data_IF_579310791624
#
_entry.id   IF_579310791624
#
_cell.length_a   1.000
_cell.length_b   1.000
_cell.length_c   1.000
_cell.angle_alpha   90.00
_cell.angle_beta   90.00
_cell.angle_gamma   90.00
#
_symmetry.space_group_name_H-M   'P 1'
#
loop_
_entity.id
_entity.type
_entity.pdbx_description
1 polymer ?
#
# COMPACT_ATOMS: atom_id res chain seq x y z
N UNK A 1 58.00 -33.92 54.44
CA UNK A 1 57.28 -34.87 53.40
C UNK A 1 56.00 -34.31 54.01
N UNK A 2 55.37 -32.70 53.62
CA UNK A 2 54.12 -32.40 53.99
C UNK A 2 53.42 -32.14 52.64
N UNK A 3 51.96 -33.41 51.71
CA UNK A 3 51.46 -33.08 50.65
C UNK A 3 50.15 -32.54 51.44
N UNK A 4 50.53 -30.47 51.17
CA UNK A 4 48.80 -30.18 51.07
C UNK A 4 47.98 -30.18 49.91
N UNK A 5 47.06 -31.45 50.06
CA UNK A 5 45.90 -31.34 49.13
C UNK A 5 45.01 -30.12 48.51
N UNK A 6 45.23 -29.80 47.61
CA UNK A 6 44.51 -28.81 46.53
C UNK A 6 43.39 -29.63 46.84
N UNK A 7 42.30 -29.61 47.26
CA UNK A 7 40.82 -29.64 47.30
C UNK A 7 40.18 -28.80 46.37
N UNK A 8 40.56 -28.31 45.14
CA UNK A 8 40.19 -27.75 44.03
C UNK A 8 38.49 -27.74 43.92
N UNK A 9 37.63 -27.14 44.84
CA UNK A 9 36.65 -27.39 44.88
C UNK A 9 35.67 -27.19 43.07
N UNK A 10 35.24 -27.72 42.44
CA UNK A 10 34.81 -27.71 41.42
C UNK A 10 33.31 -27.48 41.74
N UNK A 11 32.81 -26.35 41.61
CA UNK A 11 31.56 -25.96 42.19
C UNK A 11 31.00 -26.11 40.06
N UNK A 12 30.08 -26.97 40.51
CA UNK A 12 29.25 -27.60 38.77
C UNK A 12 28.38 -26.07 38.73
N UNK A 13 29.61 -25.31 37.82
CA UNK A 13 28.97 -24.05 37.18
C UNK A 13 27.49 -24.01 37.13
N UNK A 14 26.68 -23.30 37.92
CA UNK A 14 25.19 -23.21 37.86
C UNK A 14 24.95 -22.42 36.87
N UNK A 15 24.98 -22.86 35.52
CA UNK A 15 24.47 -21.64 33.87
C UNK A 15 23.97 -22.59 33.47
N UNK A 16 23.53 -22.32 32.71
CA UNK A 16 21.90 -22.81 31.57
C UNK A 16 22.21 -24.51 30.82
N UNK A 17 23.16 -24.83 31.09
CA UNK A 17 23.96 -26.22 30.40
C UNK A 17 24.18 -26.36 29.03
N UNK A 18 23.79 -24.76 28.19
CA UNK A 18 24.03 -24.73 26.96
C UNK A 18 24.99 -23.39 27.02
N UNK A 19 26.08 -23.42 25.75
CA UNK A 19 26.95 -22.63 25.71
C UNK A 19 26.55 -21.42 25.25
N UNK A 20 26.89 -19.75 24.99
CA UNK A 20 25.91 -19.25 24.31
C UNK A 20 26.30 -19.24 22.64
N UNK A 21 27.03 -19.90 22.43
CA UNK A 21 27.35 -20.30 20.87
C UNK A 21 26.08 -21.25 20.74
N UNK A 22 25.66 -21.70 21.41
CA UNK A 22 24.55 -23.21 21.00
C UNK A 22 23.64 -22.22 21.54
N UNK A 23 23.52 -21.02 21.77
CA UNK A 23 22.30 -20.04 22.12
C UNK A 23 21.55 -19.39 21.06
N UNK A 24 23.05 -18.77 20.86
CA UNK A 24 23.13 -18.16 20.07
C UNK A 24 22.33 -18.16 18.41
N UNK A 25 23.11 -19.50 17.83
CA UNK A 25 22.88 -20.79 16.61
C UNK A 25 21.58 -20.98 16.75
N UNK A 26 20.59 -21.51 18.09
CA UNK A 26 19.35 -21.78 17.92
C UNK A 26 18.46 -20.52 17.75
N UNK A 27 19.04 -19.47 18.41
CA UNK A 27 17.67 -18.27 17.60
C UNK A 27 17.83 -17.94 16.14
N UNK A 28 19.39 -17.84 15.43
CA UNK A 28 19.73 -17.57 14.18
C UNK A 28 19.12 -18.40 13.28
N UNK A 29 19.10 -20.10 13.35
CA UNK A 29 18.26 -21.18 12.50
C UNK A 29 16.82 -20.52 13.13
N UNK A 30 16.59 -20.63 13.76
CA UNK A 30 14.67 -20.56 14.36
C UNK A 30 14.44 -19.24 13.58
N UNK A 31 15.15 -17.79 13.89
CA UNK A 31 14.39 -17.03 12.95
C UNK A 31 14.72 -16.78 11.61
N UNK A 32 15.81 -17.54 11.26
CA UNK A 32 16.08 -17.80 9.50
C UNK A 32 14.19 -18.48 8.80
N UNK A 33 13.71 -19.66 10.04
CA UNK A 33 12.33 -20.78 9.91
C UNK A 33 11.44 -19.42 9.98
N UNK A 34 11.77 -18.53 10.85
CA UNK A 34 10.16 -17.58 10.95
C UNK A 34 10.13 -17.00 10.17
N UNK A 35 11.24 -15.95 9.71
CA UNK A 35 10.73 -14.80 8.92
C UNK A 35 10.90 -15.59 7.16
N UNK A 36 10.06 -15.03 6.48
CA UNK A 36 9.95 -15.26 5.07
C UNK A 36 11.73 -15.40 4.12
N UNK A 37 11.62 -15.64 3.19
CA UNK A 37 12.95 -15.47 2.73
C UNK A 37 13.14 -14.04 1.82
N UNK A 38 14.18 -13.70 0.74
CA UNK A 38 14.91 -12.64 0.64
C UNK A 38 13.56 -11.91 -0.62
N UNK A 39 13.48 -10.77 0.01
CA UNK A 39 12.66 -9.92 -0.85
C UNK A 39 11.76 -9.01 -0.48
N UNK A 40 10.27 -8.49 -0.75
CA UNK A 40 10.02 -7.30 -0.28
C UNK A 40 8.70 -7.64 0.98
N UNK A 41 9.14 -6.74 1.72
CA UNK A 41 8.69 -7.21 2.77
C UNK A 41 7.90 -5.80 3.69
N UNK A 42 6.49 -6.17 3.89
CA UNK A 42 5.08 -5.20 4.28
C UNK A 42 5.15 -5.11 5.38
N UNK A 43 4.29 -4.37 6.50
CA UNK A 43 3.52 -4.47 7.79
C UNK A 43 2.03 -3.93 7.30
N UNK A 44 1.00 -4.52 7.75
CA UNK A 44 -0.43 -4.34 7.85
C UNK A 44 -0.68 -2.95 8.84
N UNK A 45 -1.10 -2.26 8.15
CA UNK A 45 -1.92 -0.84 9.15
C UNK A 45 -3.11 -1.40 9.16
N UNK A 46 -3.47 -1.97 10.61
CA UNK A 46 -5.00 -2.14 10.85
C UNK A 46 -5.55 -1.08 10.61
N UNK A 47 -6.65 -1.72 10.00
CA UNK A 47 -7.83 -0.40 9.95
C UNK A 47 -8.21 -0.53 8.47
N UNK A 48 -9.69 -0.39 7.74
CA UNK A 48 -10.12 0.59 6.66
C UNK A 48 -10.71 1.68 6.64
N UNK A 49 -9.97 2.67 7.64
CA UNK A 49 -10.96 3.63 7.54
C UNK A 49 -9.59 4.88 7.43
N UNK A 50 -9.32 5.87 7.45
CA UNK A 50 -8.78 7.53 7.47
C UNK A 50 -8.10 7.18 8.61
N UNK A 51 -8.33 6.65 9.55
CA UNK A 51 -7.51 6.41 11.01
C UNK A 51 -7.14 5.02 11.30
N UNK A 52 -6.16 4.45 10.73
CA UNK A 52 -5.55 3.39 11.05
C UNK A 52 -4.28 3.46 12.61
N UNK A 53 -4.38 1.86 13.15
CA UNK A 53 -3.48 1.76 14.04
C UNK A 53 -1.92 2.08 13.85
N UNK A 54 -1.58 3.38 14.54
CA UNK A 54 -0.16 3.91 14.20
C UNK A 54 1.26 3.18 15.78
N UNK A 55 0.70 2.01 16.70
CA UNK A 55 1.23 2.18 17.96
C UNK A 55 2.76 1.18 17.53
N UNK A 56 3.01 1.29 16.25
CA UNK A 56 4.60 0.39 16.28
C UNK A 56 5.46 1.82 15.63
N UNK A 57 4.55 2.76 15.79
CA UNK A 57 5.47 3.97 15.06
C UNK A 57 6.01 5.18 15.88
N UNK A 58 6.94 5.80 15.79
CA UNK A 58 7.47 6.88 16.31
C UNK A 58 6.49 8.23 15.98
N UNK A 59 5.37 8.74 16.97
CA UNK A 59 4.53 9.63 16.08
C UNK A 59 5.33 10.77 15.60
N UNK A 60 6.58 11.60 16.00
CA UNK A 60 7.47 12.59 15.90
C UNK A 60 7.98 12.26 14.70
N UNK A 61 8.42 11.26 14.46
CA UNK A 61 9.09 10.43 13.31
C UNK A 61 8.01 10.73 12.04
N UNK A 62 7.07 9.92 12.04
CA UNK A 62 6.25 9.75 11.02
C UNK A 62 5.88 11.38 10.64
N UNK A 63 5.39 12.33 11.61
CA UNK A 63 5.44 13.17 10.82
C UNK A 63 6.25 13.89 10.44
N UNK A 64 7.40 14.56 10.87
CA UNK A 64 8.64 14.83 10.37
C UNK A 64 8.93 14.38 8.71
N UNK A 65 8.74 13.36 8.61
CA UNK A 65 8.96 12.85 7.31
C UNK A 65 8.01 12.37 6.42
N UNK A 66 7.26 13.27 6.83
CA UNK A 66 5.35 13.66 6.03
C UNK A 66 4.82 11.98 5.70
N UNK A 67 5.34 11.03 6.54
CA UNK A 67 4.76 9.92 6.47
C UNK A 67 3.14 9.42 6.78
N UNK A 68 2.54 10.07 7.74
CA UNK A 68 1.33 10.37 8.18
C UNK A 68 0.95 11.58 8.83
N UNK A 69 -0.33 11.94 8.90
CA UNK A 69 -0.70 12.72 10.15
C UNK A 69 -1.03 11.88 11.38
N UNK A 70 -0.98 12.39 12.64
CA UNK A 70 -0.85 12.06 13.72
C UNK A 70 -2.55 12.65 14.37
N UNK A 71 -3.20 11.30 14.38
CA UNK A 71 -4.54 12.01 15.15
C UNK A 71 -4.09 12.70 16.51
N UNK A 72 -4.41 13.78 17.37
CA UNK A 72 -4.51 14.20 18.64
C UNK A 72 -3.91 12.89 20.02
N UNK A 73 -2.80 12.81 20.42
CA UNK A 73 -2.52 11.63 21.17
C UNK A 73 -2.93 11.76 22.58
N UNK A 74 -3.82 13.35 22.82
CA UNK A 74 -4.36 13.49 23.99
C UNK A 74 -5.73 13.22 23.81
N UNK A 75 -6.22 12.69 23.24
CA UNK A 75 -7.74 12.47 22.59
C UNK A 75 -7.98 10.56 22.35
N UNK A 76 -7.02 9.85 22.40
CA UNK A 76 -6.78 8.37 21.85
C UNK A 76 -5.62 7.72 22.91
N UNK A 77 -6.24 6.83 23.38
CA UNK A 77 -5.19 6.13 24.30
C UNK A 77 -4.42 4.92 23.74
N UNK A 78 -4.63 4.93 21.86
CA UNK A 78 -3.95 4.72 20.97
C UNK A 78 -3.43 5.23 19.93
N UNK A 79 -1.97 5.32 19.56
CA UNK A 79 -1.34 6.43 18.58
C UNK A 79 -2.11 5.74 17.09
N UNK A 80 -3.00 6.68 16.68
CA UNK A 80 -3.55 6.94 15.19
C UNK A 80 -2.85 7.42 14.03
N UNK A 81 -2.59 7.04 13.23
CA UNK A 81 -1.92 7.70 12.06
C UNK A 81 -2.74 7.45 10.64
N UNK A 82 -2.51 8.80 9.41
CA UNK A 82 -3.52 8.55 8.77
C UNK A 82 -2.20 9.02 7.42
N UNK A 83 -1.67 7.74 6.60
CA UNK A 83 -0.97 8.27 5.43
C UNK A 83 -1.05 9.78 4.43
N UNK A 84 -0.01 10.77 4.56
CA UNK A 84 0.27 11.38 3.68
C UNK A 84 -0.02 11.22 2.25
N UNK A 85 -0.57 11.76 1.48
CA UNK A 85 -0.64 11.77 -0.24
C UNK A 85 0.55 11.23 -0.88
N UNK A 86 1.81 12.13 -0.26
CA UNK A 86 2.79 11.39 -1.20
C UNK A 86 3.32 10.04 -0.34
N UNK A 87 3.25 9.84 0.81
CA UNK A 87 3.47 8.67 1.73
C UNK A 87 2.78 7.44 1.27
N UNK A 88 1.38 7.41 0.84
CA UNK A 88 0.49 6.82 0.42
C UNK A 88 0.57 5.76 -0.95
N UNK A 89 1.79 6.07 -1.73
CA UNK A 89 2.18 5.23 -2.95
C UNK A 89 3.34 4.24 -2.39
N UNK A 90 4.18 4.04 -0.85
CA UNK A 90 3.99 2.46 -0.24
C UNK A 90 3.34 1.89 0.23
N UNK A 91 2.19 2.01 -0.27
CA UNK A 91 0.65 1.53 0.25
C UNK A 91 0.66 0.56 -0.78
N UNK A 92 1.38 -1.13 -1.71
CA UNK A 92 0.83 -1.62 -2.70
C UNK A 92 0.05 -2.85 -2.20
N UNK A 93 -0.76 -3.24 -1.30
CA UNK A 93 -1.49 -4.33 -1.44
C UNK A 93 -2.52 -4.24 -0.49
N UNK A 94 -3.04 -4.69 0.11
CA UNK A 94 -4.63 -4.59 1.16
C UNK A 94 -4.93 -6.47 1.06
N UNK A 95 -5.08 -6.59 2.79
CA UNK A 95 -5.76 -7.62 3.12
C UNK A 95 -7.08 -7.59 3.64
N UNK A 96 -7.96 -8.24 4.39
CA UNK A 96 -9.02 -8.14 5.05
C UNK A 96 -8.73 -7.19 6.08
N UNK A 97 -8.01 -6.77 7.31
CA UNK A 97 -7.87 -6.51 7.95
C UNK A 97 -7.37 -5.02 8.12
N UNK A 98 -6.58 -4.18 6.88
CA UNK A 98 -6.36 -3.23 6.51
C UNK A 98 -4.94 -3.30 5.24
N UNK A 99 -4.62 -2.13 5.67
CA UNK A 99 -3.65 -1.60 4.22
C UNK A 99 -1.96 -2.27 4.32
N UNK A 100 -1.55 -2.75 3.43
CA UNK A 100 0.24 -3.31 3.50
C UNK A 100 0.86 -1.83 2.94
N UNK A 101 2.12 -1.33 4.06
CA UNK A 101 3.01 -0.79 3.71
C UNK A 101 4.07 -1.31 3.63
N UNK A 102 5.12 -1.08 2.73
CA UNK A 102 6.47 -1.77 2.17
C UNK A 102 6.94 -1.11 3.22
N UNK A 103 7.85 -2.01 4.43
CA UNK A 103 9.05 -1.34 5.33
C UNK A 103 10.44 -1.68 4.63
N UNK A 104 10.54 -2.12 3.86
CA UNK A 104 12.02 -2.84 2.94
C UNK A 104 12.53 -3.59 2.21
N UNK A 105 13.25 -4.02 1.72
CA UNK A 105 14.15 -5.10 1.06
C UNK A 105 15.07 -6.04 2.01
N UNK A 106 15.12 -7.15 2.02
CA UNK A 106 15.72 -8.23 2.50
C UNK A 106 16.14 -8.05 3.77
N UNK A 107 15.43 -8.48 4.50
CA UNK A 107 15.06 -8.79 6.19
C UNK A 107 16.38 -9.74 6.36
N UNK A 108 17.17 -8.82 7.65
CA UNK A 108 18.40 -9.04 8.29
C UNK A 108 18.10 -9.45 9.54
N UNK A 109 18.36 -10.66 10.06
CA UNK A 109 18.10 -10.85 11.49
C UNK A 109 19.83 -10.67 12.27
N UNK A 110 19.88 -9.87 13.14
CA UNK A 110 21.41 -9.53 14.02
C UNK A 110 20.57 -10.16 15.51
N UNK A 111 21.62 -11.22 15.78
CA UNK A 111 21.27 -11.86 17.19
C UNK A 111 22.70 -11.31 17.80
N UNK A 112 22.32 -10.34 18.74
CA UNK A 112 23.29 -9.98 19.52
C UNK A 112 23.71 -11.10 20.54
N UNK A 113 24.87 -10.42 21.76
CA UNK A 113 25.17 -11.49 22.69
C UNK A 113 24.61 -12.02 23.48
N UNK A 114 24.40 -13.13 23.56
CA UNK A 114 23.59 -13.87 24.88
C UNK A 114 23.87 -13.36 25.95
N UNK A 115 22.99 -13.37 26.93
CA UNK A 115 23.12 -12.50 28.66
C UNK A 115 22.29 -13.69 29.35
N UNK A 116 22.76 -14.17 30.78
CA UNK A 116 22.45 -15.05 31.58
C UNK A 116 20.99 -14.54 32.42
N UNK A 117 20.01 -15.46 32.41
CA UNK A 117 19.47 -14.84 33.14
C UNK A 117 18.56 -16.45 33.62
N UNK A 118 18.89 -16.37 35.45
CA UNK A 118 18.11 -17.83 36.38
C UNK A 118 18.93 -19.04 35.12
N UNK A 119 18.40 -19.75 34.53
CA UNK A 119 19.00 -21.17 34.20
C UNK A 119 18.70 -21.13 32.67
N UNK A 120 18.42 -19.87 32.16
CA UNK A 120 18.65 -19.60 30.29
C UNK A 120 19.70 -18.53 30.14
N UNK A 121 19.33 -18.61 28.95
CA UNK A 121 20.19 -17.75 27.88
C UNK A 121 19.38 -16.82 27.66
N UNK A 122 19.02 -15.12 27.50
CA UNK A 122 18.26 -14.26 26.98
C UNK A 122 19.25 -13.78 25.90
N UNK A 123 18.75 -13.74 24.43
CA UNK A 123 19.26 -13.84 23.68
C UNK A 123 18.37 -12.42 22.81
N UNK A 124 19.29 -10.75 22.40
CA UNK A 124 18.62 -9.98 21.99
C UNK A 124 18.74 -9.97 20.70
N UNK A 125 18.02 -9.83 20.14
CA UNK A 125 17.23 -10.21 18.38
C UNK A 125 16.90 -8.96 17.42
N UNK A 126 17.73 -8.09 16.79
CA UNK A 126 17.36 -7.19 15.75
C UNK A 126 17.22 -7.53 15.23
N UNK A 127 16.40 -7.09 14.05
CA UNK A 127 15.94 -7.11 12.77
C UNK A 127 16.12 -5.69 11.99
N UNK A 128 16.05 -5.78 10.90
CA UNK A 128 16.94 -4.72 10.14
C UNK A 128 16.71 -4.71 8.28
N UNK A 129 16.64 -4.16 7.71
CA UNK A 129 16.23 -4.08 5.89
C UNK A 129 17.72 -3.58 5.18
N UNK A 130 18.37 -4.17 4.56
CA UNK A 130 19.27 -3.75 3.75
C UNK A 130 19.07 -2.39 3.10
N UNK A 131 17.49 -2.44 2.32
CA UNK A 131 17.39 -1.63 2.08
C UNK A 131 15.64 -0.76 2.71
N UNK A 132 15.69 -0.31 3.96
CA UNK A 132 14.82 0.32 4.43
C UNK A 132 14.03 1.22 3.79
N UNK A 133 12.53 1.14 3.77
CA UNK A 133 11.92 2.11 3.52
C UNK A 133 11.72 3.64 4.57
N UNK A 134 10.99 4.62 4.78
CA UNK A 134 11.04 5.62 5.46
C UNK A 134 9.73 5.23 6.36
N UNK A 135 9.60 3.99 6.13
CA UNK A 135 8.48 3.81 7.77
C UNK A 135 9.12 2.79 7.89
N UNK A 136 10.14 2.21 7.92
CA UNK A 136 10.67 1.40 8.67
C UNK A 136 11.80 2.38 9.53
N UNK A 137 12.35 3.25 8.99
CA UNK A 137 13.01 4.15 9.97
C UNK A 137 12.21 5.10 10.80
N UNK A 138 11.26 4.69 11.20
CA UNK A 138 10.03 5.47 12.23
C UNK A 138 9.49 4.56 12.63
N UNK A 139 9.75 3.04 13.00
CA UNK A 139 9.49 1.95 13.62
C UNK A 139 10.32 2.58 14.95
N UNK A 140 9.38 2.02 16.16
CA UNK A 140 9.76 2.45 17.43
C UNK A 140 11.17 0.72 18.10
N UNK A 141 11.67 1.36 18.35
CA UNK A 141 12.65 0.35 19.40
C UNK A 141 12.20 -1.54 19.31
N UNK A 142 10.64 -1.32 19.92
CA UNK A 142 9.99 -2.37 20.61
C UNK A 142 9.67 -3.27 18.98
N UNK A 143 9.38 -2.19 18.33
CA UNK A 143 9.25 -3.27 17.01
C UNK A 143 10.06 -3.71 16.47
N UNK A 144 11.23 -3.23 16.76
CA UNK A 144 12.72 -3.93 15.47
C UNK A 144 13.74 -4.45 16.84
N UNK A 145 13.28 -4.45 17.81
CA UNK A 145 13.76 -5.17 18.75
C UNK A 145 13.48 -6.15 19.70
N UNK A 146 13.84 -7.47 19.97
CA UNK A 146 13.28 -8.38 20.89
C UNK A 146 14.06 -9.07 21.47
N UNK A 147 13.47 -9.80 22.82
CA UNK A 147 14.35 -10.53 23.51
C UNK A 147 14.12 -12.30 23.49
N UNK A 148 14.90 -13.41 23.33
CA UNK A 148 13.73 -14.86 23.79
C UNK A 148 14.79 -15.25 24.31
N UNK A 149 14.30 -16.07 25.40
CA UNK A 149 14.60 -17.26 26.10
C UNK A 149 14.95 -18.36 25.23
N UNK A 150 16.56 -18.94 25.57
CA UNK A 150 16.90 -20.42 24.88
C UNK A 150 17.11 -21.25 26.62
N UNK A 151 16.32 -22.12 26.46
CA UNK A 151 16.25 -22.91 27.71
C UNK A 151 16.72 -24.54 27.08
N UNK A 152 17.11 -25.38 27.66
CA UNK A 152 17.31 -26.83 27.39
C UNK A 152 15.70 -27.73 26.98
N UNK A 153 15.57 -28.15 26.29
CA UNK A 153 14.51 -29.25 26.44
C UNK A 153 14.66 -30.47 26.96
N UNK A 154 13.90 -31.43 27.16
CA UNK A 154 14.05 -32.65 27.98
C UNK A 154 15.09 -33.29 26.90
N UNK A 155 15.28 -33.57 26.00
CA UNK A 155 16.25 -34.32 24.95
C UNK A 155 17.83 -33.53 25.27
N UNK A 156 17.70 -32.65 26.37
CA UNK A 156 18.92 -31.65 26.09
C UNK A 156 19.14 -30.71 25.40
N UNK A 157 18.60 -30.06 24.31
CA UNK A 157 18.81 -29.83 23.03
C UNK A 157 18.29 -28.27 23.13
N UNK A 158 18.58 -27.46 22.58
CA UNK A 158 18.68 -25.81 22.67
C UNK A 158 16.90 -25.28 22.14
N UNK A 159 15.92 -24.79 22.97
CA UNK A 159 14.48 -25.09 23.14
C UNK A 159 14.58 -23.41 22.98
N UNK A 160 14.01 -22.40 21.72
CA UNK A 160 13.68 -20.83 22.06
C UNK A 160 12.27 -20.34 22.38
N UNK A 161 12.06 -20.07 23.85
CA UNK A 161 11.01 -19.61 24.12
C UNK A 161 10.77 -18.01 23.47
N UNK A 162 9.83 -17.95 22.19
CA UNK A 162 9.57 -16.84 21.72
C UNK A 162 9.20 -16.33 20.10
N UNK A 163 8.82 -15.96 19.83
CA UNK A 163 8.44 -15.51 18.19
C UNK A 163 9.20 -14.78 18.17
N UNK A 164 9.70 -15.31 17.04
CA UNK A 164 11.08 -14.53 16.18
C UNK A 164 10.82 -14.16 14.72
N UNK A 165 9.44 -14.28 14.37
CA UNK A 165 9.08 -13.56 13.01
C UNK A 165 8.86 -11.79 13.44
N UNK A 166 9.77 -11.48 12.15
CA UNK A 166 9.55 -9.97 12.73
C UNK A 166 8.19 -9.26 12.72
N UNK A 167 7.57 -9.79 12.29
CA UNK A 167 6.01 -9.43 12.55
C UNK A 167 5.21 -10.05 12.15
N UNK A 168 3.86 -10.46 12.71
CA UNK A 168 2.56 -11.54 12.40
C UNK A 168 2.01 -10.51 11.20
N UNK A 169 2.33 -10.42 10.03
CA UNK A 169 1.55 -9.67 8.68
C UNK A 169 0.91 -10.43 8.14
N UNK A 170 -0.23 -10.14 7.94
CA UNK A 170 -1.28 -10.70 6.82
C UNK A 170 -0.75 -10.10 5.25
N UNK A 171 -0.07 -9.57 5.04
CA UNK A 171 0.56 -8.80 4.01
C UNK A 171 1.08 -9.97 3.28
N UNK A 172 1.04 -9.75 1.35
CA UNK A 172 2.11 -10.54 0.78
C UNK A 172 3.60 -10.59 1.09
N UNK A 173 4.05 -11.78 0.64
CA UNK A 173 5.70 -12.05 0.78
C UNK A 173 6.04 -12.27 -0.97
N UNK A 174 6.69 -11.97 -1.92
CA UNK A 174 6.94 -10.52 -1.70
C UNK A 174 5.52 -9.29 -1.91
N UNK A 175 6.16 -8.25 -1.40
CA UNK A 175 5.05 -7.00 -1.55
C UNK A 175 5.15 -6.77 -2.90
N UNK A 176 4.14 -6.57 -3.43
CA UNK A 176 3.87 -6.06 -4.89
C UNK A 176 5.00 -4.95 -5.14
N UNK A 177 5.39 -4.42 -6.33
CA UNK A 177 6.07 -3.11 -6.43
C UNK A 177 5.44 -1.72 -6.70
N UNK A 178 5.80 -0.48 -7.40
CA UNK A 178 4.88 0.17 -7.37
C UNK A 178 5.15 1.81 -7.05
N UNK A 179 6.03 1.95 -6.07
CA UNK A 179 5.48 3.18 -5.60
C UNK A 179 6.40 4.46 -6.02
N UNK A 180 6.60 4.41 -6.98
CA UNK A 180 7.17 5.38 -8.07
C UNK A 180 5.75 6.16 -8.47
N UNK A 181 5.95 7.55 -8.12
CA UNK A 181 4.98 9.28 -8.90
C UNK A 181 5.59 8.81 -9.54
N UNK A 182 5.26 8.32 -11.46
CA UNK A 182 6.24 8.89 -12.79
C UNK A 182 5.07 9.85 -13.07
N UNK A 183 5.07 10.99 -12.44
CA UNK A 183 4.02 11.63 -13.55
C UNK A 183 4.69 12.82 -14.22
N UNK A 184 3.75 13.27 -15.28
CA UNK A 184 4.24 14.09 -16.71
C UNK A 184 3.03 14.85 -16.42
N UNK A 185 4.00 16.47 -16.80
CA UNK A 185 2.92 17.79 -16.31
C UNK A 185 1.31 17.36 -17.70
N UNK A 186 1.58 16.86 -18.88
CA UNK A 186 0.76 16.58 -19.61
C UNK A 186 0.34 15.41 -20.00
N UNK A 187 -0.80 14.81 -20.61
CA UNK A 187 -0.86 13.45 -21.17
C UNK A 187 -0.66 13.08 -22.61
N UNK A 188 -0.28 12.05 -22.55
CA UNK A 188 -0.08 12.21 -24.03
C UNK A 188 -1.20 12.33 -25.30
N UNK A 189 -1.35 13.19 -25.85
CA UNK A 189 -2.07 14.05 -26.94
C UNK A 189 -2.05 13.00 -28.43
N UNK A 190 -1.83 11.64 -28.79
CA UNK A 190 -2.02 11.60 -30.03
C UNK A 190 -3.09 10.73 -30.05
N UNK A 191 -3.96 11.16 -31.34
CA UNK A 191 -5.04 10.01 -31.96
C UNK A 191 -4.39 9.00 -32.22
N UNK A 192 -5.27 7.77 -31.32
CA UNK A 192 -5.09 6.61 -32.33
C UNK A 192 -5.33 5.98 -33.70
N UNK A 193 -4.13 4.92 -33.93
CA UNK A 193 -4.70 4.49 -35.72
C UNK A 193 -5.96 4.48 -36.06
N UNK A 194 -6.75 3.86 -35.12
CA UNK A 194 -7.95 3.53 -35.33
C UNK A 194 -8.77 3.95 -34.19
N UNK A 195 -10.42 4.11 -34.58
CA UNK A 195 -11.33 4.29 -32.75
C UNK A 195 -11.43 2.80 -32.08
N UNK A 196 -11.56 2.90 -31.00
CA UNK A 196 -11.61 1.34 -29.98
C UNK A 196 -12.71 1.05 -30.30
N UNK A 197 -13.70 -0.09 -30.79
CA UNK A 197 -14.28 -1.21 -31.17
C UNK A 197 -14.87 -1.11 -29.73
N UNK A 198 -16.27 -2.10 -29.56
CA UNK A 198 -16.82 -2.67 -28.57
C UNK A 198 -16.04 -3.79 -28.00
N UNK A 199 -15.37 -4.76 -29.09
CA UNK A 199 -14.99 -5.45 -28.50
C UNK A 199 -13.56 -5.48 -27.70
N UNK A 200 -12.29 -3.82 -28.33
CA UNK A 200 -11.58 -3.68 -27.72
C UNK A 200 -11.50 -3.29 -26.00
N UNK A 201 -13.42 -2.01 -25.68
CA UNK A 201 -13.45 -2.02 -24.80
C UNK A 201 -14.33 -2.77 -23.85
N UNK A 202 -14.58 -4.01 -24.31
CA UNK A 202 -15.11 -5.02 -23.46
C UNK A 202 -13.77 -5.96 -22.86
N UNK A 203 -12.73 -5.92 -23.60
CA UNK A 203 -11.34 -6.66 -23.63
C UNK A 203 -11.03 -5.94 -22.44
N UNK A 204 -10.60 -4.75 -22.29
CA UNK A 204 -9.90 -3.92 -21.63
C UNK A 204 -10.46 -3.94 -20.15
N UNK A 205 -11.85 -3.58 -20.25
CA UNK A 205 -12.88 -3.60 -19.31
C UNK A 205 -12.66 -5.06 -18.19
N UNK A 206 -13.02 -6.36 -18.93
CA UNK A 206 -12.62 -7.22 -18.17
C UNK A 206 -11.47 -7.79 -18.06
N UNK A 207 -10.17 -7.23 -18.34
CA UNK A 207 -9.01 -7.41 -17.88
C UNK A 207 -8.85 -6.95 -16.62
N UNK A 208 -9.06 -5.45 -16.58
CA UNK A 208 -8.82 -4.60 -15.28
C UNK A 208 -9.92 -5.12 -13.85
N UNK A 209 -11.13 -5.55 -14.83
CA UNK A 209 -11.82 -6.05 -13.93
C UNK A 209 -11.19 -7.48 -12.99
N UNK A 210 -10.67 -8.46 -13.79
CA UNK A 210 -10.21 -9.69 -13.59
C UNK A 210 -8.65 -9.63 -12.88
N UNK A 211 -7.95 -8.34 -12.81
CA UNK A 211 -6.86 -7.48 -11.87
C UNK A 211 -7.89 -7.06 -10.66
N UNK A 212 -8.14 -6.58 -9.91
CA UNK A 212 -8.96 -5.87 -9.79
C UNK A 212 -9.28 -7.24 -8.28
N UNK A 213 -10.12 -8.25 -9.33
CA UNK A 213 -10.69 -9.54 -8.49
C UNK A 213 -9.76 -10.17 -7.88
N UNK A 214 -8.58 -10.15 -8.16
CA UNK A 214 -7.35 -11.04 -8.43
C UNK A 214 -6.63 -10.18 -6.92
N UNK A 215 -6.71 -9.20 -7.16
CA UNK A 215 -6.70 -7.84 -5.94
C UNK A 215 -5.15 -7.71 -6.87
N UNK A 216 -4.78 -8.21 -7.74
CA UNK A 216 -3.15 -7.50 -8.15
C UNK A 216 -3.47 -6.00 -8.58
N UNK A 217 -3.08 -5.22 -8.28
CA UNK A 217 -3.20 -3.68 -7.80
C UNK A 217 -2.54 -3.03 -9.21
N UNK A 218 -1.10 -3.98 -9.00
CA UNK A 218 0.25 -3.44 -10.38
C UNK A 218 -0.59 -3.50 -11.69
N UNK A 219 -1.05 -4.79 -11.73
CA UNK A 219 -1.45 -5.27 -12.88
C UNK A 219 -2.77 -4.84 -13.28
N UNK A 220 -3.65 -4.05 -12.85
CA UNK A 220 -4.83 -3.54 -12.84
C UNK A 220 -4.20 -1.80 -12.92
N UNK A 221 -3.05 -1.22 -12.32
CA UNK A 221 -3.08 -0.14 -12.72
C UNK A 221 -2.53 0.17 -14.00
N UNK A 222 -2.03 -0.98 -14.75
CA UNK A 222 -1.29 -0.96 -16.14
C UNK A 222 -2.31 -0.82 -16.98
N UNK A 223 -3.44 -1.47 -16.81
CA UNK A 223 -4.95 -0.82 -17.49
C UNK A 223 -5.15 0.68 -17.50
N UNK A 224 -4.74 1.69 -16.58
CA UNK A 224 -5.27 2.89 -16.66
C UNK A 224 -4.19 3.63 -17.21
N UNK A 225 -4.65 4.89 -17.60
CA UNK A 225 -4.03 6.20 -17.97
C UNK A 225 -4.89 7.07 -16.67
N UNK A 226 -3.91 7.54 -15.36
CA UNK A 226 -4.11 7.79 -14.45
C UNK A 226 -4.31 9.51 -14.78
N UNK A 227 -4.94 10.40 -14.66
CA UNK A 227 -4.68 11.61 -14.00
C UNK A 227 -4.68 12.05 -12.62
N UNK A 228 -4.63 13.47 -11.84
CA UNK A 228 -4.70 13.32 -10.45
C UNK A 228 -4.27 15.13 -11.33
N UNK A 229 -5.26 15.54 -11.13
CA UNK A 229 -6.22 16.65 -11.67
C UNK A 229 -5.86 18.40 -10.14
N UNK A 230 -5.24 17.74 -9.21
CA UNK A 230 -4.55 18.22 -7.63
C UNK A 230 -3.14 18.53 -7.73
N UNK A 231 -2.12 18.08 -8.41
CA UNK A 231 -0.90 18.24 -9.02
C UNK A 231 -0.44 18.42 -10.10
N UNK A 232 0.72 19.08 -10.23
CA UNK A 232 1.15 20.18 -11.15
C UNK A 232 1.74 18.86 -12.15
N UNK A 233 2.04 17.49 -11.63
CA UNK A 233 2.01 16.42 -12.85
C UNK A 233 0.97 15.30 -12.92
N UNK A 234 -0.13 16.40 -13.65
CA UNK A 234 -1.39 15.88 -13.85
C UNK A 234 -1.56 14.27 -14.37
N UNK A 235 -0.70 13.85 -15.41
CA UNK A 235 -0.82 12.43 -15.49
C UNK A 235 0.08 11.31 -15.68
N UNK A 236 -0.04 10.19 -15.27
CA UNK A 236 0.86 9.15 -14.94
C UNK A 236 1.26 9.27 -13.32
N UNK A 237 0.68 9.73 -12.19
CA UNK A 237 1.22 10.01 -11.13
C UNK A 237 0.52 8.60 -10.05
N UNK A 238 -0.45 8.00 -10.64
CA UNK A 238 -0.57 7.31 -9.56
C UNK A 238 0.29 6.05 -9.82
N UNK A 239 0.10 5.53 -8.45
CA UNK A 239 0.72 4.23 -7.93
C UNK A 239 -0.45 3.39 -7.22
N UNK A 240 -0.13 1.75 -6.71
CA UNK A 240 -0.82 1.00 -6.57
C UNK A 240 -2.11 1.04 -5.78
N UNK A 241 -1.66 2.38 -4.67
CA UNK A 241 -2.67 2.31 -3.54
C UNK A 241 -3.85 3.35 -4.10
N UNK A 242 -3.76 4.18 -5.31
CA UNK A 242 -4.90 4.43 -5.82
C UNK A 242 -6.38 3.82 -6.12
N UNK A 243 -5.77 2.57 -6.41
CA UNK A 243 -6.77 1.08 -6.69
C UNK A 243 -7.27 0.26 -5.43
N UNK A 244 -6.36 0.79 -4.20
CA UNK A 244 -6.55 -0.18 -2.63
C UNK A 244 -8.23 -0.35 -2.84
N UNK A 245 -8.93 0.86 -2.84
CA UNK A 245 -10.36 1.23 -2.27
C UNK A 245 -10.83 1.14 -3.76
N UNK A 246 -10.58 0.59 -4.72
CA UNK A 246 -11.52 0.36 -6.10
C UNK A 246 -11.70 -1.38 -6.33
N UNK A 247 -12.98 -1.67 -6.06
CA UNK A 247 -13.23 -2.91 -5.95
C UNK A 247 -13.59 -3.37 -7.47
N UNK A 248 -13.44 -4.97 -7.89
CA UNK A 248 -14.33 -5.24 -9.24
C UNK A 248 -15.60 -5.55 -8.98
N UNK A 249 -16.08 -5.02 -9.80
CA UNK A 249 -17.66 -5.26 -10.55
C UNK A 249 -17.86 -6.66 -9.93
N UNK A 250 -18.91 -7.04 -8.39
CA UNK A 250 -19.20 -7.98 -7.92
C UNK A 250 -19.75 -9.53 -8.84
N UNK A 251 -20.07 -9.55 -9.88
CA UNK A 251 -20.02 -10.75 -10.64
C UNK A 251 -21.08 -11.77 -9.69
N UNK A 252 -21.87 -11.42 -9.12
CA UNK A 252 -22.88 -11.81 -8.27
C UNK A 252 -22.65 -12.44 -7.34
N UNK A 253 -21.46 -12.31 -6.72
CA UNK A 253 -20.70 -12.84 -5.48
C UNK A 253 -20.44 -11.39 -4.18
N UNK A 254 -20.96 -11.70 -3.15
CA UNK A 254 -20.52 -10.79 -2.10
C UNK A 254 -18.99 -10.67 -1.77
N UNK A 255 -18.52 -9.90 -1.92
CA UNK A 255 -16.91 -9.30 -1.56
C UNK A 255 -16.67 -8.14 -0.68
N UNK A 256 -17.05 -8.25 0.82
CA UNK A 256 -16.66 -7.27 1.23
C UNK A 256 -15.49 -6.97 1.99
N UNK A 257 -14.82 -5.65 1.51
CA UNK A 257 -13.72 -5.43 1.93
C UNK A 257 -12.61 -5.19 0.23
N UNK A 258 -13.54 -5.45 -1.24
CA UNK A 258 -12.58 -5.26 -2.25
C UNK A 258 -12.59 -3.69 -2.20
N UNK A 259 -13.51 -2.51 -1.66
CA UNK A 259 -13.81 -1.61 -1.99
C UNK A 259 -14.87 -1.18 -2.76
N UNK A 260 -15.37 0.25 -3.36
CA UNK A 260 -16.41 0.20 -4.27
C UNK A 260 -16.08 -0.27 -5.37
N UNK A 261 -17.11 -1.07 -6.19
CA UNK A 261 -17.07 -1.59 -7.18
C UNK A 261 -16.66 -0.32 -8.60
N UNK A 262 -15.74 -0.56 -8.93
CA UNK A 262 -15.26 0.66 -10.21
C UNK A 262 -16.42 1.17 -11.03
N UNK A 263 -17.23 0.17 -11.91
CA UNK A 263 -18.31 0.54 -12.21
C UNK A 263 -19.68 1.30 -11.66
N UNK A 264 -19.44 1.57 -10.17
CA UNK A 264 -20.57 2.18 -9.73
C UNK A 264 -22.09 1.48 -9.61
N UNK A 265 -21.93 0.18 -9.38
CA UNK A 265 -23.75 -0.09 -10.03
C UNK A 265 -24.15 0.23 -10.93
N UNK A 266 -23.36 0.53 -12.14
CA UNK A 266 -24.23 1.19 -13.80
C UNK A 266 -24.39 0.02 -14.19
N UNK A 267 -23.46 -0.67 -14.72
CA UNK A 267 -24.06 -2.21 -15.56
C UNK A 267 -24.57 -3.44 -14.86
N UNK A 268 -25.40 -3.87 -15.65
CA UNK A 268 -25.55 -5.06 -14.88
C UNK A 268 -24.13 -6.38 -15.70
N UNK A 269 -23.68 -6.26 -16.70
CA UNK A 269 -23.09 -7.17 -17.96
C UNK A 269 -21.82 -5.73 -18.30
N UNK A 270 -20.61 -6.38 -18.14
CA UNK A 270 -19.78 -5.62 -19.02
C UNK A 270 -20.42 -5.48 -20.63
N UNK A 271 -21.29 -6.34 -21.54
CA UNK A 271 -21.81 -5.65 -22.54
C UNK A 271 -22.81 -4.90 -22.45
N UNK A 272 -23.38 -3.91 -21.07
CA UNK A 272 -24.42 -3.21 -21.53
C UNK A 272 -24.09 -1.52 -22.49
N UNK A 273 -22.50 -1.85 -23.17
CA UNK A 273 -22.03 -0.81 -23.87
C UNK A 273 -23.19 -0.10 -24.50
N UNK A 274 -23.74 1.07 -24.58
CA UNK A 274 -24.17 1.68 -25.28
C UNK A 274 -23.83 2.12 -26.90
N UNK A 275 -22.74 3.37 -26.73
CA UNK A 275 -22.06 3.69 -27.70
C UNK A 275 -20.77 4.25 -27.14
N UNK A 276 -19.48 4.03 -27.85
CA UNK A 276 -18.32 5.14 -27.81
C UNK A 276 -18.09 6.35 -28.92
N UNK A 277 -18.27 7.69 -28.26
CA UNK A 277 -17.92 8.71 -28.75
C UNK A 277 -16.64 9.19 -29.13
N UNK A 278 -15.46 9.72 -29.68
CA UNK A 278 -14.39 10.10 -29.46
C UNK A 278 -14.67 11.58 -28.91
N UNK A 279 -13.97 11.76 -28.14
CA UNK A 279 -13.97 13.12 -27.05
C UNK A 279 -13.21 14.17 -28.19
N UNK A 280 -13.66 15.37 -28.87
CA UNK A 280 -13.23 16.52 -29.63
C UNK A 280 -12.29 17.29 -29.19
N UNK A 281 -12.47 17.41 -27.63
CA UNK A 281 -10.93 18.38 -27.28
C UNK A 281 -9.87 17.67 -26.67
N UNK A 282 -9.57 16.05 -26.80
CA UNK A 282 -8.27 15.27 -26.08
C UNK A 282 -8.44 14.82 -27.12
N UNK A 283 -7.20 15.07 -27.96
CA UNK A 283 -6.93 13.69 -28.98
C UNK A 283 -6.63 12.30 -28.35
N UNK A 284 -7.21 11.27 -29.18
CA UNK A 284 -6.85 9.79 -27.94
C UNK A 284 -7.91 9.45 -27.13
N UNK A 285 -8.85 10.47 -27.25
CA UNK A 285 -9.43 9.67 -26.38
C UNK A 285 -11.06 9.94 -26.15
N UNK A 286 -11.76 8.58 -25.80
CA UNK A 286 -13.14 8.39 -26.56
C UNK A 286 -13.91 7.96 -25.25
N UNK A 287 -15.27 8.66 -25.09
CA UNK A 287 -16.25 8.16 -24.17
C UNK A 287 -17.45 7.00 -24.66
N UNK A 288 -17.16 5.99 -22.92
CA UNK A 288 -17.90 4.72 -23.93
C UNK A 288 -19.18 5.11 -22.73
N UNK A 289 -20.26 5.01 -23.13
CA UNK A 289 -21.67 5.58 -22.64
C UNK A 289 -22.61 3.94 -22.11
N UNK A 290 -23.31 4.45 -21.03
CA UNK A 290 -23.77 3.26 -20.59
C UNK A 290 -25.60 3.95 -19.90
N UNK A 291 -26.52 2.79 -19.56
CA UNK A 291 -27.69 2.73 -18.53
C UNK A 291 -27.22 2.85 -17.69
N UNK A 292 -27.28 3.40 -16.42
CA UNK A 292 -26.91 2.90 -15.12
C UNK A 292 -28.03 2.21 -14.65
N UNK A 293 -27.88 1.13 -14.19
CA UNK A 293 -28.93 -0.08 -13.82
C UNK A 293 -30.35 0.41 -13.15
N UNK A 294 -29.97 1.03 -11.96
CA UNK A 294 -30.80 1.50 -10.96
C UNK A 294 -31.87 3.04 -11.23
N UNK A 295 -30.64 3.99 -11.54
CA UNK A 295 -31.15 5.33 -12.40
C UNK A 295 -31.82 5.68 -13.32
N UNK A 296 -31.54 4.61 -14.34
CA UNK A 296 -31.47 4.90 -15.68
C UNK A 296 -30.77 6.19 -16.55
N UNK A 297 -30.25 6.91 -15.80
CA UNK A 297 -29.16 7.84 -16.12
C UNK A 297 -28.11 7.64 -16.85
N UNK A 298 -27.79 8.23 -18.11
CA UNK A 298 -26.57 7.81 -18.80
C UNK A 298 -25.28 8.37 -17.79
N UNK A 299 -24.58 7.45 -17.84
CA UNK A 299 -23.35 7.57 -17.62
C UNK A 299 -21.83 7.26 -18.52
N UNK A 300 -20.88 7.70 -18.12
CA UNK A 300 -19.75 7.22 -18.62
C UNK A 300 -18.45 7.09 -17.96
N UNK A 301 -18.00 5.95 -18.84
CA UNK A 301 -16.21 6.51 -17.99
C UNK A 301 -15.45 6.56 -19.37
N UNK A 302 -14.35 6.89 -19.51
CA UNK A 302 -12.79 7.31 -20.89
C UNK A 302 -12.39 6.38 -20.93
N UNK A 303 -11.52 6.12 -22.24
CA UNK A 303 -10.96 5.31 -22.74
C UNK A 303 -9.72 6.17 -23.36
N UNK A 304 -8.63 6.29 -23.25
CA UNK A 304 -7.56 6.84 -23.64
C UNK A 304 -6.61 6.26 -24.75
N UNK A 305 -5.94 6.36 -25.93
CA UNK A 305 -4.76 5.82 -26.52
C UNK A 305 -3.63 6.29 -26.10
N UNK A 306 -2.88 5.34 -25.27
CA UNK A 306 -1.36 5.92 -24.37
C UNK A 306 -0.41 4.74 -25.30
N UNK A 307 0.71 5.25 -25.40
CA UNK A 307 1.50 3.90 -25.72
C UNK A 307 1.44 3.13 -26.36
N UNK A 308 0.69 3.21 -27.35
CA UNK A 308 -0.12 1.94 -28.50
C UNK A 308 -0.93 1.22 -28.16
N UNK A 309 -1.69 1.39 -27.07
CA UNK A 309 -2.51 0.65 -26.50
C UNK A 309 -3.86 1.39 -26.11
N UNK A 310 -4.91 0.74 -25.40
CA UNK A 310 -5.96 1.39 -25.00
C UNK A 310 -5.84 1.40 -23.45
N UNK A 311 -5.90 2.30 -22.43
CA UNK A 311 -6.33 2.31 -21.46
C UNK A 311 -7.66 2.71 -20.80
N UNK A 312 -8.08 2.82 -19.46
CA UNK A 312 -9.54 3.34 -19.15
C UNK A 312 -8.48 4.43 -17.88
N UNK A 313 -9.13 5.67 -18.55
CA UNK A 313 -9.29 6.94 -17.78
C UNK A 313 -9.50 7.00 -16.29
N UNK A 314 -8.75 6.43 -15.26
CA UNK A 314 -9.01 6.98 -14.16
C UNK A 314 -8.83 8.18 -13.54
N UNK A 315 -9.12 9.31 -12.66
CA UNK A 315 -8.69 10.42 -12.48
C UNK A 315 -9.07 10.19 -10.85
N UNK A 316 -7.79 10.85 -10.03
CA UNK A 316 -7.48 11.02 -8.71
C UNK A 316 -9.38 11.50 -8.22
N UNK A 317 -9.84 11.19 -7.40
CA UNK A 317 -11.22 11.53 -7.14
C UNK A 317 -11.02 12.70 -5.90
N UNK A 318 -10.20 12.75 -4.83
CA UNK A 318 -9.73 13.87 -3.89
C UNK A 318 -8.53 13.35 -3.01
N UNK A 319 -7.86 14.29 -2.72
CA UNK A 319 -6.65 14.65 -1.52
C UNK A 319 -7.14 14.64 -0.17
N UNK A 320 -6.86 14.18 0.70
CA UNK A 320 -6.78 13.80 1.82
C UNK A 320 -6.20 13.45 3.02
N UNK A 321 -6.76 12.95 4.14
CA UNK A 321 -6.42 12.02 4.94
C UNK A 321 -7.14 10.92 4.81
N UNK A 322 -7.55 10.22 4.18
CA UNK A 322 -7.95 8.99 3.70
C UNK A 322 -7.02 8.34 2.62
N UNK A 323 -7.08 7.29 2.21
CA UNK A 323 -6.69 6.74 0.96
C UNK A 323 -7.22 7.58 -0.08
N UNK A 324 -6.01 7.72 -1.04
CA UNK A 324 -6.76 8.35 -2.24
C UNK A 324 -7.48 7.21 -3.05
N UNK A 325 -8.61 7.65 -3.41
CA UNK A 325 -8.79 6.48 -4.43
C UNK A 325 -9.07 7.36 -6.09
N UNK A 326 -8.71 6.12 -6.96
CA UNK A 326 -9.28 6.77 -8.46
C UNK A 326 -10.40 6.00 -8.83
N UNK A 327 -11.38 7.02 -9.40
CA UNK A 327 -12.81 6.86 -10.14
C UNK A 327 -12.49 7.23 -11.81
N UNK A 328 -13.55 6.28 -11.98
CA UNK A 328 -13.52 5.99 -13.62
C UNK A 328 -14.99 6.55 -14.11
N UNK A 329 -16.06 6.67 -14.03
CA UNK A 329 -17.26 7.18 -14.02
C UNK A 329 -17.50 8.59 -13.52
N UNK A 330 -17.00 9.39 -14.67
CA UNK A 330 -16.78 11.15 -14.20
C UNK A 330 -17.72 11.40 -15.44
N UNK A 331 -18.69 10.64 -16.30
CA UNK A 331 -19.80 11.23 -17.07
C UNK A 331 -19.45 12.38 -18.00
N UNK A 332 -17.58 12.33 -18.24
CA UNK A 332 -17.25 13.53 -19.48
C UNK A 332 -17.95 13.37 -20.98
N UNK A 333 -18.56 11.96 -21.09
CA UNK A 333 -19.26 12.85 -22.20
C UNK A 333 -20.79 13.89 -22.13
N UNK A 334 -20.77 14.15 -20.84
CA UNK A 334 -21.89 15.76 -20.59
C UNK A 334 -20.84 16.77 -20.31
N UNK A 335 -21.15 17.87 -21.29
CA UNK A 335 -20.63 18.91 -21.88
C UNK A 335 -19.91 19.77 -20.10
N UNK A 336 -21.10 20.23 -19.16
CA UNK A 336 -20.65 20.71 -18.02
C UNK A 336 -19.33 20.04 -17.26
N UNK A 337 -19.55 18.43 -17.32
CA UNK A 337 -18.45 17.83 -16.39
C UNK A 337 -17.20 17.94 -17.27
N UNK A 338 -17.22 17.85 -18.62
CA UNK A 338 -16.01 17.46 -19.41
C UNK A 338 -14.89 18.91 -18.96
N UNK A 339 -16.18 19.96 -18.97
CA UNK A 339 -15.74 21.57 -19.36
C UNK A 339 -14.58 21.52 -17.70
N UNK A 340 -15.23 21.01 -16.82
CA UNK A 340 -14.58 21.64 -15.72
C UNK A 340 -13.59 20.50 -15.90
N UNK A 341 -13.28 19.13 -16.20
CA UNK A 341 -12.12 18.14 -16.23
C UNK A 341 -11.17 19.23 -16.83
N UNK A 342 -11.56 19.55 -17.90
CA UNK A 342 -10.73 20.17 -19.11
C UNK A 342 -9.78 21.52 -18.39
N UNK A 343 -11.07 21.85 -17.98
CA UNK A 343 -10.27 23.31 -16.90
C UNK A 343 -9.02 23.34 -15.64
N UNK A 344 -9.81 22.18 -15.25
CA UNK A 344 -9.03 21.41 -14.47
C UNK A 344 -7.19 20.85 -14.65
N UNK A 345 -7.59 20.30 -15.68
CA UNK A 345 -6.26 19.67 -16.18
C UNK A 345 -5.33 20.38 -17.28
N UNK A 346 -5.61 21.79 -17.68
CA UNK A 346 -5.43 23.48 -18.01
C UNK A 346 -4.50 23.86 -16.72
N UNK A 347 -5.11 23.95 -15.49
CA UNK A 347 -4.42 24.55 -14.51
C UNK A 347 -4.94 25.43 -13.33
N UNK A 348 -6.25 25.34 -13.54
CA UNK A 348 -7.48 26.27 -12.96
C UNK A 348 -7.61 25.30 -11.82
N UNK A 349 -7.22 25.85 -10.52
CA UNK A 349 -7.59 25.50 -9.22
C UNK A 349 -9.15 25.97 -8.97
N UNK A 350 -9.70 24.88 -9.45
CA UNK A 350 -11.12 24.66 -9.12
C UNK A 350 -11.55 22.99 -8.73
N UNK A 351 -12.67 22.74 -7.87
CA UNK A 351 -13.28 21.68 -7.61
C UNK A 351 -13.90 20.58 -8.82
N UNK A 352 -14.34 19.22 -8.14
CA UNK A 352 -15.32 18.50 -9.32
C UNK A 352 -16.60 19.12 -9.56
N UNK A 353 -16.95 20.84 -9.16
CA UNK A 353 -18.39 21.00 -9.48
C UNK A 353 -17.58 22.43 -10.46
N UNK A 354 -16.23 23.01 -10.37
CA UNK A 354 -15.63 24.35 -10.94
C UNK A 354 -15.77 25.39 -10.38
N UNK A 355 -16.02 25.30 -8.63
CA UNK A 355 -16.16 26.21 -7.81
C UNK A 355 -14.72 26.63 -7.55
N UNK A 356 -13.97 27.58 -6.85
CA UNK A 356 -12.53 27.92 -6.61
C UNK A 356 -12.08 27.01 -5.38
N UNK A 357 -10.88 26.51 -5.37
CA UNK A 357 -10.55 25.75 -4.37
C UNK A 357 -10.25 26.57 -2.98
N UNK A 358 -9.77 27.65 -3.49
CA UNK A 358 -9.39 28.76 -2.36
C UNK A 358 -9.95 29.60 -2.89
N UNK A 359 -11.70 30.16 -2.50
CA UNK A 359 -12.34 31.30 -2.58
C UNK A 359 -11.61 32.41 -2.28
N UNK A 360 -10.42 32.54 -1.61
CA UNK A 360 -9.91 33.94 -1.07
C UNK A 360 -8.48 33.94 -1.51
N UNK A 361 -8.31 33.33 -1.97
CA UNK A 361 -6.48 33.43 -2.87
C UNK A 361 -7.12 34.61 -3.49
N UNK A 362 -6.15 35.65 -3.32
CA UNK A 362 -5.74 36.88 -3.83
C UNK A 362 -5.67 36.82 -5.53
N UNK A 363 -6.15 37.56 -6.15
CA UNK A 363 -5.91 36.97 -7.39
C UNK A 363 -4.84 37.72 -7.66
N UNK A 364 -3.93 37.43 -8.08
CA UNK A 364 -2.11 37.47 -8.39
C UNK A 364 -2.52 38.57 -9.59
N UNK A 365 -2.45 39.72 -9.77
CA UNK A 365 -2.01 40.81 -10.81
C UNK A 365 -1.27 40.68 -11.89
N UNK A 366 -1.07 39.63 -12.76
CA UNK A 366 -0.41 39.73 -14.26
C UNK A 366 -0.26 41.31 -14.41
#
# INVERSE_FOLDING_TARGET
MSTALLLSILLPACGPGLTSEQAADAVQQAAAKANPGPGRFGMELLGKSRWVKGQMFEAECVQRKDLAFVDDPKKSETLRISPTWQSQRWITADTPGGWCVLLGEDLQVEVGPPSVEQDAWIVPVTYKFAKPSPWYECLNDRTIRTTVRVSKDEAGQPAVDGELAFLPSACPHPMPPGEERAGKKDAPRKDAPKPPTREDVLKLMKAFDDDLWERDRVAALEHVACYNLYDDKKFGSCTPAELIQVGPHPRAEDRPGDGVAWTEGVIKDFDDIESIRKEPKIPGMYHVTMTHKRSKRDRSFAVQWVGGEWKLVGVVGALGADLTSLRFLYDLHKSDKRDVFLRRLEGEEIDERGEKLDPYAEETEE
#
